data_IF_587539714778
#
_entry.id   IF_587539714778
#
_cell.length_a   1.000
_cell.length_b   1.000
_cell.length_c   1.000
_cell.angle_alpha   90.00
_cell.angle_beta   90.00
_cell.angle_gamma   90.00
#
_symmetry.space_group_name_H-M   'P 1'
#
loop_
_entity.id
_entity.type
_entity.pdbx_description
1 polymer ?
#
# COMPACT_ATOMS: atom_id res chain seq x y z
N UNK A 1 2.30 -27.70 14.67
CA UNK A 1 2.57 -25.96 14.29
C UNK A 1 1.61 -25.37 14.21
N UNK A 2 2.00 -23.86 14.79
CA UNK A 2 0.82 -23.63 15.54
C UNK A 2 0.17 -22.03 14.65
N UNK A 3 -1.21 -22.27 14.49
CA UNK A 3 -2.01 -21.57 13.56
C UNK A 3 -1.37 -20.34 13.01
N UNK A 4 -1.01 -19.29 13.87
CA UNK A 4 -0.14 -17.98 14.05
C UNK A 4 0.80 -17.64 12.87
N UNK A 5 1.22 -19.07 12.43
CA UNK A 5 2.69 -19.35 11.17
C UNK A 5 1.84 -19.40 10.01
N UNK A 6 0.68 -20.02 10.00
CA UNK A 6 0.08 -20.26 8.39
C UNK A 6 -0.48 -18.62 8.24
N UNK A 7 -1.05 -17.91 9.33
CA UNK A 7 -1.61 -16.89 8.94
C UNK A 7 -0.88 -15.92 8.68
N UNK A 8 0.52 -15.83 8.94
CA UNK A 8 1.58 -14.84 8.51
C UNK A 8 2.05 -15.39 7.25
N UNK A 9 2.12 -16.39 6.68
CA UNK A 9 2.51 -16.58 5.09
C UNK A 9 1.43 -16.29 4.32
N UNK A 10 0.43 -16.28 4.60
CA UNK A 10 -0.75 -15.73 3.79
C UNK A 10 -1.11 -14.74 3.63
N UNK A 11 -0.75 -13.80 4.54
CA UNK A 11 -0.88 -12.37 4.29
C UNK A 11 0.78 -11.84 3.54
N UNK A 12 1.14 -12.48 3.57
CA UNK A 12 2.83 -12.09 3.64
C UNK A 12 2.53 -11.89 1.90
N UNK A 13 1.65 -13.39 1.53
CA UNK A 13 1.56 -13.40 -0.27
C UNK A 13 0.92 -12.60 -0.70
N UNK A 14 0.17 -11.89 0.09
CA UNK A 14 -1.24 -10.90 -0.17
C UNK A 14 0.04 -9.52 -0.75
N UNK A 15 1.24 -9.18 0.36
CA UNK A 15 2.12 -8.22 -0.08
C UNK A 15 3.10 -8.12 -1.67
N UNK A 16 2.78 -9.48 -2.21
CA UNK A 16 3.48 -9.60 -3.50
C UNK A 16 3.33 -9.19 -4.40
N UNK A 17 2.38 -8.40 -4.48
CA UNK A 17 1.66 -7.92 -6.01
C UNK A 17 1.08 -6.06 -5.81
N UNK A 18 2.08 -5.29 -5.44
CA UNK A 18 1.89 -4.08 -5.33
C UNK A 18 1.18 -3.47 -6.53
N UNK A 19 1.98 -3.99 -7.97
CA UNK A 19 0.73 -3.39 -9.17
C UNK A 19 -0.32 -3.73 -9.46
N UNK A 20 -0.95 -5.18 -9.17
CA UNK A 20 -1.86 -5.09 -9.15
C UNK A 20 -3.35 -3.90 -8.10
N UNK A 21 -2.98 -3.92 -7.13
CA UNK A 21 -3.60 -3.16 -5.86
C UNK A 21 -3.80 -1.55 -6.48
N UNK A 22 -2.03 -0.69 -7.29
CA UNK A 22 -1.97 0.09 -7.86
C UNK A 22 -3.17 0.15 -8.67
N UNK A 23 -2.78 -0.62 -9.82
CA UNK A 23 -4.53 -0.92 -10.85
C UNK A 23 -5.61 -0.70 -10.40
N UNK A 24 -5.61 -1.55 -9.64
CA UNK A 24 -6.99 -0.84 -8.79
C UNK A 24 -7.73 0.16 -8.22
N UNK A 25 -6.68 1.10 -8.03
CA UNK A 25 -6.80 2.34 -7.26
C UNK A 25 -6.76 3.50 -8.98
N UNK A 26 -6.03 2.77 -9.42
CA UNK A 26 -5.89 3.70 -11.32
C UNK A 26 -7.44 3.28 -11.44
N UNK A 27 -8.16 2.03 -11.73
CA UNK A 27 -9.33 1.88 -12.14
C UNK A 27 -10.19 2.42 -11.38
N UNK A 28 -10.35 3.52 -9.71
CA UNK A 28 -10.88 4.20 -9.80
C UNK A 28 -10.72 5.38 -9.91
N UNK A 29 -9.57 5.85 -10.06
CA UNK A 29 -9.23 7.18 -10.71
C UNK A 29 -9.76 7.61 -12.23
N UNK A 30 -9.85 6.68 -13.10
CA UNK A 30 -10.42 6.24 -14.23
C UNK A 30 -11.78 6.80 -14.33
N UNK A 31 -12.51 6.38 -13.11
CA UNK A 31 -14.08 6.07 -12.59
C UNK A 31 -14.35 7.79 -12.04
N UNK A 32 -13.37 8.51 -11.83
CA UNK A 32 -13.44 10.20 -11.33
C UNK A 32 -13.54 10.17 -10.14
N UNK A 33 -12.88 9.28 -8.85
CA UNK A 33 -12.32 9.25 -7.90
C UNK A 33 -10.95 10.41 -7.51
N UNK A 34 -10.86 11.32 -7.18
CA UNK A 34 -9.36 11.88 -7.03
C UNK A 34 -8.33 11.06 -6.73
N UNK A 35 -7.53 12.01 -7.18
CA UNK A 35 -5.93 11.44 -7.06
C UNK A 35 -5.79 11.81 -5.77
N UNK A 36 -6.09 12.65 -4.87
CA UNK A 36 -5.55 13.20 -3.42
C UNK A 36 -6.63 12.29 -2.65
N UNK A 37 -7.72 11.78 -2.59
CA UNK A 37 -8.70 11.11 -1.83
C UNK A 37 -7.97 9.65 -2.04
N UNK A 38 -7.63 9.10 -3.03
CA UNK A 38 -7.14 7.86 -3.52
C UNK A 38 -5.43 8.20 -2.44
N UNK A 39 -4.67 8.55 -2.95
CA UNK A 39 -3.44 8.54 -2.16
C UNK A 39 -3.37 8.68 -0.64
N UNK A 40 -4.41 9.37 -0.34
CA UNK A 40 -4.53 8.98 1.20
C UNK A 40 -5.00 7.88 1.97
N UNK A 41 -5.95 7.16 0.83
CA UNK A 41 -6.43 5.66 1.06
C UNK A 41 -5.79 4.77 1.20
N UNK A 42 -4.47 4.96 0.34
CA UNK A 42 -3.16 4.16 0.01
C UNK A 42 -2.06 4.70 0.88
N UNK A 43 -2.20 5.52 1.29
CA UNK A 43 -0.91 5.76 2.41
C UNK A 43 -1.20 4.94 3.70
N UNK A 44 -0.14 4.86 5.00
CA UNK A 44 -0.16 4.43 6.10
C UNK A 44 -0.09 5.93 7.06
N UNK A 45 -0.87 6.18 7.35
CA UNK A 45 -1.04 7.68 8.59
C UNK A 45 -0.04 7.67 8.76
N UNK A 46 0.56 8.90 9.49
CA UNK A 46 2.09 8.95 10.09
C UNK A 46 1.63 8.27 12.02
N UNK A 47 0.23 8.71 12.51
CA UNK A 47 -0.79 8.04 13.96
C UNK A 47 -0.50 6.48 13.72
N UNK A 48 -0.62 6.07 12.84
CA UNK A 48 -0.83 4.63 12.47
C UNK A 48 0.78 3.48 12.25
N UNK A 49 1.63 4.54 11.60
CA UNK A 49 3.35 4.10 11.77
C UNK A 49 3.91 4.52 12.98
N UNK A 50 3.63 5.31 13.43
CA UNK A 50 4.01 5.67 15.28
C UNK A 50 3.31 4.72 16.31
N UNK A 51 2.19 4.15 16.06
CA UNK A 51 1.41 2.98 16.88
C UNK A 51 1.66 1.92 16.51
N UNK A 52 2.29 1.24 15.06
CA UNK A 52 3.04 0.05 14.86
C UNK A 52 4.65 -0.20 15.36
N UNK A 53 4.93 0.96 15.30
CA UNK A 53 6.05 1.26 16.13
C UNK A 53 5.82 0.42 17.17
N UNK A 54 5.81 1.31 18.07
CA UNK A 54 5.27 0.63 19.62
C UNK A 54 5.02 -0.89 19.63
N UNK A 55 4.15 -0.95 18.60
CA UNK A 55 3.59 -2.29 18.77
C UNK A 55 4.83 -3.40 18.31
N UNK A 56 5.30 -3.31 17.78
CA UNK A 56 6.62 -3.89 16.79
C UNK A 56 7.72 -4.16 18.49
N UNK A 57 7.68 -3.00 19.07
CA UNK A 57 8.73 -2.65 20.35
C UNK A 57 8.02 -3.48 21.20
N UNK A 58 7.06 -3.55 21.42
CA UNK A 58 6.56 -4.84 22.64
C UNK A 58 6.29 -6.53 22.24
N UNK A 59 5.53 -6.14 20.99
CA UNK A 59 5.79 -8.06 20.42
C UNK A 59 6.88 -7.79 18.92
N UNK A 60 8.00 -7.96 19.11
CA UNK A 60 9.08 -8.28 18.13
C UNK A 60 9.11 -9.37 17.06
N UNK A 61 7.98 -10.22 17.28
CA UNK A 61 7.32 -10.95 16.29
C UNK A 61 6.66 -10.44 15.28
N UNK A 62 5.79 -9.32 15.53
CA UNK A 62 5.51 -8.79 14.44
C UNK A 62 6.36 -7.70 13.32
N UNK A 63 7.12 -7.22 13.95
CA UNK A 63 8.26 -6.08 13.22
C UNK A 63 8.17 -6.47 11.49
N UNK A 64 8.58 -7.72 11.36
CA UNK A 64 8.58 -8.29 9.51
C UNK A 64 7.64 -7.85 8.94
N UNK A 65 6.29 -8.20 9.49
CA UNK A 65 4.98 -8.23 9.11
C UNK A 65 4.81 -6.59 9.05
N UNK A 66 4.75 -6.19 9.89
CA UNK A 66 4.37 -4.47 9.83
C UNK A 66 5.77 -3.83 9.02
N UNK A 67 6.95 -3.77 8.99
CA UNK A 67 7.65 -3.44 7.98
C UNK A 67 7.22 -3.71 6.66
N UNK A 68 6.69 -5.04 5.99
CA UNK A 68 6.43 -5.77 4.97
C UNK A 68 5.21 -4.80 4.59
N UNK A 69 4.04 -4.63 5.26
CA UNK A 69 2.97 -4.00 5.24
C UNK A 69 3.21 -2.04 4.67
N UNK A 70 4.21 -1.47 5.57
CA UNK A 70 4.45 -0.45 5.14
C UNK A 70 5.05 -0.28 3.91
N UNK A 71 6.01 -0.74 3.34
CA UNK A 71 7.25 -1.07 1.88
C UNK A 71 5.99 -1.08 1.10
N UNK A 72 5.17 -2.76 1.11
CA UNK A 72 4.10 -2.59 0.17
C UNK A 72 3.18 -1.17 0.05
N UNK A 73 2.87 -0.60 1.12
CA UNK A 73 1.77 0.54 0.80
C UNK A 73 2.78 1.87 0.46
N UNK A 74 4.12 2.03 0.48
CA UNK A 74 4.75 2.96 -0.02
C UNK A 74 4.89 2.68 -1.70
N UNK A 75 5.01 1.34 -1.94
CA UNK A 75 5.15 0.62 -3.68
C UNK A 75 4.11 0.49 -3.72
N UNK A 76 3.00 0.51 -3.62
CA UNK A 76 1.05 0.70 -4.52
C UNK A 76 1.30 2.67 -4.77
N UNK A 77 1.56 2.66 -3.71
CA UNK A 77 1.31 4.39 -3.82
C UNK A 77 2.20 5.08 -5.20
N UNK A 78 3.95 4.90 -5.14
CA UNK A 78 4.54 4.59 -5.95
C UNK A 78 4.18 4.77 -7.32
N UNK A 79 3.20 3.56 -7.71
CA UNK A 79 3.25 3.03 -8.68
C UNK A 79 1.80 3.87 -9.61
N UNK A 80 0.78 4.12 -8.28
CA UNK A 80 -0.09 4.72 -8.64
C UNK A 80 0.15 6.61 -9.42
N UNK A 81 1.24 6.69 -8.52
CA UNK A 81 1.60 8.31 -8.98
C UNK A 81 2.34 8.32 -10.00
N UNK A 82 2.72 7.37 -10.49
CA UNK A 82 3.76 7.19 -11.80
C UNK A 82 2.22 6.92 -12.68
N UNK A 83 1.55 6.05 -13.00
CA UNK A 83 0.35 5.69 -13.78
C UNK A 83 -0.48 7.19 -13.70
N UNK A 84 -0.44 7.79 -12.75
CA UNK A 84 -1.44 9.38 -12.88
C UNK A 84 -0.18 10.40 -13.72
N UNK A 85 0.79 10.46 -13.55
CA UNK A 85 1.96 11.06 -13.93
C UNK A 85 1.81 10.92 -15.62
N UNK A 86 1.80 9.38 -16.26
CA UNK A 86 1.81 9.31 -17.58
C UNK A 86 0.14 9.76 -18.21
N UNK A 87 -0.92 9.52 -17.47
CA UNK A 87 -2.14 10.19 -17.95
C UNK A 87 -1.91 11.73 -18.28
N UNK A 88 -1.80 11.99 -17.34
CA UNK A 88 -1.56 13.74 -17.19
C UNK A 88 -0.77 14.26 -18.28
N UNK A 89 0.20 13.64 -18.71
CA UNK A 89 1.57 13.79 -19.67
C UNK A 89 0.36 13.55 -20.69
N UNK A 90 -0.10 12.91 -21.58
CA UNK A 90 -1.17 12.55 -22.40
C UNK A 90 -2.27 13.41 -22.66
N UNK A 91 -2.90 13.26 -21.62
CA UNK A 91 -3.83 14.73 -21.58
C UNK A 91 -3.61 15.87 -22.10
N UNK A 92 -2.44 16.37 -21.90
CA UNK A 92 -1.81 18.02 -22.34
C UNK A 92 -1.39 17.88 -23.56
N UNK A 93 -1.24 16.54 -24.22
CA UNK A 93 -0.87 16.70 -25.90
C UNK A 93 -1.83 16.71 -26.61
N UNK A 94 -3.14 16.21 -26.57
CA UNK A 94 -4.50 16.33 -27.47
C UNK A 94 -5.00 17.75 -27.04
#
# INVERSE_FOLDING_TARGET
MSEQFIIGEEALREFEYPQREAAFFYGLFLRGHSAEELRRDIEVPPQVLARWHREAEREPSLRELLERMVEYRRHVLAIFDSLIGFDTRITRLQ
#
